data_IF_516598458350
#
_entry.id   IF_516598458350
#
_cell.length_a   1.000
_cell.length_b   1.000
_cell.length_c   1.000
_cell.angle_alpha   90.00
_cell.angle_beta   90.00
_cell.angle_gamma   90.00
#
_symmetry.space_group_name_H-M   'P 1'
#
loop_
_entity.id
_entity.type
_entity.pdbx_description
1 polymer ?
#
# COMPACT_ATOMS: atom_id res chain seq x y z
N UNK A 1 7.15 -1.06 -31.74
CA UNK A 1 6.54 -0.31 -31.03
C UNK A 1 7.07 0.55 -30.79
N UNK A 2 6.66 2.22 -30.46
CA UNK A 2 8.15 3.53 -29.77
C UNK A 2 8.25 3.39 -28.43
N UNK A 3 9.27 3.43 -28.41
CA UNK A 3 9.60 3.64 -27.07
C UNK A 3 9.10 4.61 -25.76
N UNK A 4 8.66 5.42 -26.83
CA UNK A 4 7.33 6.40 -26.01
C UNK A 4 6.01 5.20 -25.45
N UNK A 5 5.41 4.73 -26.00
CA UNK A 5 4.65 3.87 -25.74
C UNK A 5 4.91 2.55 -24.95
N UNK A 6 6.23 2.06 -24.78
CA UNK A 6 6.75 1.11 -23.77
C UNK A 6 7.15 2.01 -22.23
N UNK A 7 7.40 2.94 -22.28
CA UNK A 7 7.52 4.01 -21.05
C UNK A 7 6.14 4.20 -20.64
N UNK A 8 5.42 4.23 -21.17
CA UNK A 8 4.09 4.30 -20.59
C UNK A 8 3.08 3.54 -20.13
N UNK A 9 3.03 2.05 -20.91
CA UNK A 9 2.96 0.70 -20.54
C UNK A 9 3.75 0.17 -19.13
N UNK A 10 4.88 0.80 -19.13
CA UNK A 10 5.55 0.51 -17.99
C UNK A 10 5.53 1.09 -16.68
N UNK A 11 5.07 2.93 -17.02
CA UNK A 11 4.62 3.75 -15.86
C UNK A 11 2.73 3.24 -15.19
N UNK A 12 2.19 2.66 -16.06
CA UNK A 12 0.73 2.47 -15.95
C UNK A 12 0.83 1.01 -15.28
N UNK A 13 1.92 0.02 -15.63
CA UNK A 13 2.05 -1.09 -14.60
C UNK A 13 2.35 -0.68 -13.13
N UNK A 14 3.44 -0.17 -13.09
CA UNK A 14 3.92 0.59 -11.78
C UNK A 14 2.91 1.08 -10.62
N UNK A 15 2.36 2.02 -11.72
CA UNK A 15 0.89 2.37 -10.83
C UNK A 15 -0.01 1.65 -10.53
N UNK A 16 -0.27 0.81 -11.36
CA UNK A 16 -1.13 -0.20 -10.87
C UNK A 16 -0.90 -1.32 -9.47
N UNK A 17 0.44 -1.44 -9.90
CA UNK A 17 0.87 -2.09 -8.41
C UNK A 17 1.37 -1.30 -7.48
N UNK A 18 1.09 -0.27 -7.02
CA UNK A 18 1.05 0.41 -6.19
C UNK A 18 -0.14 0.72 -5.73
N UNK A 19 -1.13 1.12 -6.22
CA UNK A 19 -2.47 1.12 -5.94
C UNK A 19 -2.86 0.09 -5.56
N UNK A 20 -2.66 -1.43 -6.30
CA UNK A 20 -3.24 -2.76 -5.76
C UNK A 20 -2.31 -3.37 -4.24
N UNK A 21 -1.44 -2.52 -3.78
CA UNK A 21 -1.00 -2.91 -2.69
C UNK A 21 -1.17 -2.04 -1.81
N UNK A 22 -1.10 -0.85 -1.67
CA UNK A 22 -2.17 -0.02 -1.13
C UNK A 22 -3.57 -0.40 -0.69
N UNK A 23 -4.33 -0.95 -1.69
CA UNK A 23 -6.08 -1.62 -1.46
C UNK A 23 -5.53 -3.14 -0.76
N UNK A 24 -4.60 -3.57 -1.12
CA UNK A 24 -4.22 -4.67 -0.04
C UNK A 24 -4.10 -4.86 1.60
N UNK A 25 -3.23 -3.54 1.71
CA UNK A 25 -2.55 -3.40 2.92
C UNK A 25 -4.03 -2.63 3.87
N UNK A 26 -4.54 -1.96 3.04
CA UNK A 26 -6.01 -0.95 3.43
C UNK A 26 -6.97 -2.39 4.02
N UNK A 27 -6.89 -3.36 3.54
CA UNK A 27 -7.65 -4.51 3.82
C UNK A 27 -7.42 -5.23 4.88
N UNK A 28 -5.90 -5.49 4.90
CA UNK A 28 -5.79 -6.06 5.86
C UNK A 28 -5.19 -5.67 7.33
N UNK A 29 -5.61 -3.90 7.23
CA UNK A 29 -5.68 -3.27 8.22
C UNK A 29 -7.23 -3.43 9.21
N UNK A 30 -8.07 -3.44 8.10
CA UNK A 30 -9.46 -3.48 8.27
C UNK A 30 -9.69 -4.69 9.06
N UNK A 31 -9.05 -5.86 8.66
CA UNK A 31 -9.25 -7.03 8.48
C UNK A 31 -8.60 -7.71 9.98
N UNK A 32 -7.54 -7.04 10.68
CA UNK A 32 -6.77 -7.43 11.71
C UNK A 32 -6.79 -6.25 12.55
N UNK A 33 -6.94 -4.85 12.69
CA UNK A 33 -7.43 -3.47 13.64
C UNK A 33 -8.82 -2.94 13.06
N UNK A 34 -9.76 -3.29 12.59
CA UNK A 34 -11.13 -2.67 12.46
C UNK A 34 -10.83 -1.70 11.32
N UNK A 35 -11.98 -1.52 11.08
CA UNK A 35 -12.11 0.15 9.75
C UNK A 35 -11.75 1.23 10.15
N UNK A 36 -11.98 1.25 11.57
CA UNK A 36 -11.45 2.71 12.09
C UNK A 36 -10.33 2.87 12.05
N UNK A 37 -9.41 1.62 12.33
CA UNK A 37 -7.65 2.00 12.20
C UNK A 37 -7.49 1.90 10.21
N UNK A 38 -8.27 1.34 9.63
CA UNK A 38 -7.98 1.38 8.15
C UNK A 38 -8.02 3.00 7.62
N UNK A 39 -9.57 3.19 8.22
CA UNK A 39 -10.02 4.60 7.97
C UNK A 39 -9.09 5.69 8.22
N UNK A 40 -8.40 5.98 9.50
CA UNK A 40 -7.21 6.33 9.94
C UNK A 40 -6.05 6.41 9.31
N UNK A 41 -5.79 5.84 8.65
CA UNK A 41 -4.21 6.09 7.77
C UNK A 41 -4.37 6.05 6.26
N UNK A 42 -6.00 5.63 5.94
CA UNK A 42 -6.46 5.31 4.63
C UNK A 42 -5.65 6.18 3.53
N UNK A 43 -5.34 7.68 3.82
CA UNK A 43 -4.66 8.71 2.96
C UNK A 43 -3.30 8.33 2.65
N UNK A 44 -2.60 8.10 4.24
CA UNK A 44 -1.09 7.75 4.20
C UNK A 44 -0.93 6.59 2.92
N UNK A 45 -1.29 5.52 3.80
CA UNK A 45 -1.32 4.17 2.60
C UNK A 45 -1.31 4.63 1.25
N UNK A 46 -2.43 5.29 0.52
CA UNK A 46 -2.98 5.70 -0.76
C UNK A 46 -1.63 6.53 -1.33
N UNK A 47 -0.99 7.03 -0.62
CA UNK A 47 -0.02 8.10 -0.76
C UNK A 47 1.33 7.49 -0.49
N UNK A 48 1.21 6.30 0.05
CA UNK A 48 2.90 6.09 0.17
C UNK A 48 3.50 5.15 -1.39
N UNK A 49 4.92 5.63 -1.25
CA UNK A 49 5.51 4.85 -2.41
C UNK A 49 5.89 3.35 -1.94
N UNK A 50 5.79 2.22 -2.90
CA UNK A 50 6.12 0.66 -2.82
C UNK A 50 6.88 0.93 -2.29
N UNK A 51 8.25 1.42 -1.64
CA UNK A 51 8.81 0.73 -0.58
C UNK A 51 8.26 0.71 0.99
N UNK A 52 7.81 2.07 1.14
CA UNK A 52 6.93 1.76 2.47
C UNK A 52 5.46 1.06 2.28
N UNK A 53 4.95 0.73 1.06
CA UNK A 53 3.78 -0.04 1.65
C UNK A 53 4.49 -1.27 1.93
N UNK A 54 5.53 -2.11 1.20
CA UNK A 54 6.47 -3.12 1.40
C UNK A 54 6.73 -3.06 3.03
N UNK A 55 7.53 -2.70 3.35
CA UNK A 55 7.55 -2.62 4.76
C UNK A 55 6.71 -2.92 5.89
N UNK A 56 5.30 -2.09 5.44
CA UNK A 56 4.09 -1.87 6.53
C UNK A 56 3.42 -3.26 6.53
N UNK A 57 3.36 -3.67 5.12
CA UNK A 57 2.99 -5.09 5.11
C UNK A 57 4.07 -5.68 5.90
N UNK A 58 5.33 -6.17 5.91
CA UNK A 58 5.96 -6.92 6.58
C UNK A 58 5.17 -6.71 8.30
N UNK A 59 5.41 -5.66 8.76
CA UNK A 59 5.04 -5.06 9.67
C UNK A 59 3.71 -4.93 10.55
N UNK A 60 2.74 -5.38 9.76
CA UNK A 60 1.89 -5.64 9.61
C UNK A 60 1.15 -7.24 9.98
N UNK A 61 2.26 -8.11 9.52
CA UNK A 61 2.57 -9.94 10.41
C UNK A 61 2.50 -9.61 11.65
N UNK A 62 3.43 -8.73 12.14
CA UNK A 62 3.17 -8.99 13.87
C UNK A 62 3.17 -7.96 14.78
N UNK A 63 2.70 -6.78 14.05
CA UNK A 63 2.43 -5.59 14.79
C UNK A 63 1.26 -5.69 16.04
N UNK A 64 0.77 -5.60 17.29
CA UNK A 64 0.15 -5.68 18.20
C UNK A 64 -0.84 -4.55 18.23
N UNK A 65 -0.10 -3.78 17.95
CA UNK A 65 -1.50 -2.41 17.85
C UNK A 65 -1.23 -1.44 15.91
N UNK A 66 -1.95 -0.87 15.48
CA UNK A 66 -2.14 -0.38 13.91
C UNK A 66 -0.58 0.54 13.91
N UNK A 67 -0.35 1.34 15.19
CA UNK A 67 0.80 1.94 14.97
C UNK A 67 2.23 1.73 15.33
N UNK A 68 2.34 0.10 15.53
CA UNK A 68 3.56 -0.19 14.90
C UNK A 68 3.64 -0.65 13.38
N UNK A 69 2.95 -0.44 12.37
CA UNK A 69 2.84 -0.83 11.13
C UNK A 69 3.12 0.49 10.80
N UNK A 70 3.52 1.26 11.10
CA UNK A 70 4.00 2.93 10.54
C UNK A 70 4.75 3.71 11.28
N UNK A 71 5.51 2.56 12.14
CA UNK A 71 6.54 3.06 12.99
C UNK A 71 8.09 3.56 11.70
#
# INVERSE_FOLDING_TARGET
MSGFAARYIDQGKRLGYQRGEASLLLRLLSTKFGDEAAAAYRKQVEAADPARLEQWSQRLLTAEHVGQVFL
#
